data_IF_430630175468
#
_entry.id   IF_430630175468
#
_cell.length_a   1.000
_cell.length_b   1.000
_cell.length_c   1.000
_cell.angle_alpha   90.00
_cell.angle_beta   90.00
_cell.angle_gamma   90.00
#
_symmetry.space_group_name_H-M   'P 1'
#
loop_
_entity.id
_entity.type
_entity.pdbx_description
1 polymer ?
#
# COMPACT_ATOMS: atom_id res chain seq x y z
N UNK A 1 5.54 -19.54 -14.92
CA UNK A 1 4.55 -18.20 -14.37
C UNK A 1 3.77 -18.24 -13.22
N UNK A 2 3.68 -17.65 -12.63
CA UNK A 2 2.11 -17.84 -11.47
C UNK A 2 1.47 -16.68 -12.02
N UNK A 3 0.44 -16.59 -12.00
CA UNK A 3 -0.65 -15.63 -12.16
C UNK A 3 -1.18 -15.20 -10.43
N UNK A 4 -1.51 -13.96 -10.28
CA UNK A 4 -2.27 -13.93 -9.05
C UNK A 4 -3.23 -12.77 -9.21
N UNK A 5 -4.66 -13.47 -8.79
CA UNK A 5 -5.87 -12.90 -9.16
C UNK A 5 -6.16 -11.91 -7.77
N UNK A 6 -6.25 -10.66 -8.45
CA UNK A 6 -7.09 -9.46 -7.15
C UNK A 6 -7.89 -8.90 -7.44
N UNK A 7 -8.90 -9.42 -6.87
CA UNK A 7 -10.23 -8.49 -6.97
C UNK A 7 -10.14 -7.48 -6.21
N UNK A 8 -10.76 -6.40 -7.33
CA UNK A 8 -10.93 -4.91 -6.16
C UNK A 8 -12.05 -4.92 -5.86
N UNK A 9 -11.30 -4.25 -4.12
CA UNK A 9 -12.35 -3.83 -3.63
C UNK A 9 -14.08 -5.09 -2.65
N UNK A 10 -13.62 -6.47 -3.39
CA UNK A 10 -13.98 -7.28 -2.18
C UNK A 10 -12.54 -7.89 -1.38
N UNK A 11 -12.40 -8.33 -0.40
CA UNK A 11 -11.27 -8.80 0.38
C UNK A 11 -11.84 -10.57 0.21
N UNK A 12 -11.63 -11.05 -0.88
CA UNK A 12 -12.18 -12.28 -1.57
C UNK A 12 -10.76 -13.23 -1.02
N UNK A 13 -10.12 -14.23 -1.11
CA UNK A 13 -8.86 -14.67 -1.02
C UNK A 13 -8.29 -15.20 -1.47
N UNK A 14 -7.19 -14.23 -1.91
CA UNK A 14 -6.03 -14.86 -2.91
C UNK A 14 -5.28 -16.00 -3.39
N UNK A 15 -6.09 -16.08 -4.81
CA UNK A 15 -5.93 -17.58 -5.25
C UNK A 15 -4.74 -17.18 -5.97
N UNK A 16 -3.72 -18.27 -5.41
CA UNK A 16 -2.19 -18.58 -5.77
C UNK A 16 -2.40 -19.82 -6.89
N UNK A 17 -2.07 -19.37 -8.02
CA UNK A 17 -2.73 -20.41 -9.74
C UNK A 17 -0.91 -21.03 -9.74
N UNK A 18 -1.12 -21.86 -9.30
CA UNK A 18 0.06 -22.90 -9.34
C UNK A 18 -0.32 -24.08 -10.58
N UNK A 19 0.25 -24.27 -11.92
CA UNK A 19 -0.18 -25.05 -12.66
C UNK A 19 -1.68 -25.65 -13.14
N UNK A 20 -1.69 -26.77 -13.50
CA UNK A 20 -3.08 -27.07 -13.70
C UNK A 20 -4.05 -26.90 -12.73
N UNK A 21 -5.07 -26.14 -13.75
CA UNK A 21 -6.13 -25.50 -12.79
C UNK A 21 -6.10 -24.09 -13.59
N UNK A 22 -5.73 -23.75 -13.72
CA UNK A 22 -5.60 -22.33 -14.76
C UNK A 22 -6.73 -21.39 -15.40
N UNK A 23 -7.49 -22.40 -16.13
CA UNK A 23 -8.70 -22.23 -16.71
C UNK A 23 -10.22 -22.14 -16.30
N UNK A 24 -9.89 -23.24 -15.50
CA UNK A 24 -10.78 -23.89 -14.09
C UNK A 24 -10.97 -22.25 -12.87
N UNK A 25 -10.00 -21.83 -12.64
CA UNK A 25 -9.77 -20.50 -11.79
C UNK A 25 -10.16 -19.42 -12.05
N UNK A 26 -10.13 -18.78 -13.39
CA UNK A 26 -10.58 -18.33 -14.45
C UNK A 26 -11.85 -17.83 -14.00
N UNK A 27 -12.27 -19.41 -15.04
CA UNK A 27 -13.97 -19.48 -14.98
C UNK A 27 -14.62 -19.42 -13.71
N UNK A 28 -14.12 -19.36 -12.31
CA UNK A 28 -14.59 -19.41 -10.87
C UNK A 28 -14.73 -17.84 -10.68
N UNK A 29 -13.60 -16.93 -11.25
CA UNK A 29 -13.73 -15.67 -11.22
C UNK A 29 -14.50 -14.75 -11.74
N UNK A 30 -14.81 -14.94 -12.98
CA UNK A 30 -15.79 -15.08 -14.18
C UNK A 30 -17.21 -15.01 -13.78
N UNK A 31 -17.18 -15.72 -12.97
CA UNK A 31 -18.80 -16.48 -12.02
C UNK A 31 -19.00 -14.73 -10.79
N UNK A 32 -18.02 -14.06 -10.76
CA UNK A 32 -18.35 -13.41 -9.37
C UNK A 32 -17.78 -11.82 -9.87
N UNK A 33 -17.47 -11.64 -11.16
CA UNK A 33 -16.94 -10.26 -12.10
C UNK A 33 -17.00 -10.48 -13.72
N UNK A 34 -17.15 -9.41 -13.97
CA UNK A 34 -16.46 -10.07 -15.59
C UNK A 34 -15.56 -9.08 -15.91
N UNK A 35 -14.24 -9.03 -14.92
CA UNK A 35 -13.10 -8.45 -14.94
C UNK A 35 -12.40 -9.19 -14.71
N UNK A 36 -11.04 -10.17 -14.80
CA UNK A 36 -10.11 -10.79 -14.25
C UNK A 36 -8.81 -10.00 -14.40
N UNK A 37 -8.06 -9.88 -13.52
CA UNK A 37 -6.13 -9.01 -13.52
C UNK A 37 -5.98 -10.56 -13.54
N UNK A 38 -4.79 -10.48 -14.57
CA UNK A 38 -3.80 -11.51 -13.84
C UNK A 38 -2.33 -10.48 -13.86
N UNK A 39 -1.64 -11.02 -12.76
CA UNK A 39 -0.48 -10.40 -12.48
C UNK A 39 0.43 -10.97 -12.16
N UNK A 40 1.87 -10.99 -12.32
CA UNK A 40 3.13 -11.71 -12.03
C UNK A 40 3.04 -12.25 -10.61
N UNK A 41 3.51 -13.54 -10.56
CA UNK A 41 3.91 -13.55 -8.71
C UNK A 41 5.28 -13.42 -8.69
N UNK A 42 4.95 -12.23 -7.50
CA UNK A 42 6.93 -12.07 -7.05
C UNK A 42 7.01 -12.54 -5.62
N UNK A 43 8.18 -13.25 -5.44
CA UNK A 43 8.50 -14.19 -3.99
C UNK A 43 9.25 -12.71 -3.41
N UNK A 44 8.58 -11.73 -2.39
CA UNK A 44 8.69 -10.23 -2.32
C UNK A 44 8.77 -10.18 -0.64
N UNK A 45 9.31 -9.37 -0.39
CA UNK A 45 9.05 -8.76 1.09
C UNK A 45 7.30 -7.47 0.24
N UNK A 46 6.57 -7.62 1.12
CA UNK A 46 5.85 -6.80 1.18
C UNK A 46 5.73 -5.59 2.09
N UNK A 47 5.85 -4.01 1.78
CA UNK A 47 5.88 -3.00 1.98
C UNK A 47 5.22 -2.02 2.02
N UNK A 48 4.55 -1.12 3.19
CA UNK A 48 3.75 -0.15 2.98
C UNK A 48 4.62 1.42 3.34
N UNK A 49 4.30 2.39 2.41
CA UNK A 49 4.75 3.68 2.64
C UNK A 49 3.52 4.69 2.40
N UNK A 50 3.60 5.67 3.67
CA UNK A 50 2.74 6.73 3.76
C UNK A 50 3.01 7.77 2.13
N UNK A 51 2.16 8.28 1.69
CA UNK A 51 2.69 9.90 1.44
C UNK A 51 1.24 10.71 1.37
N UNK A 52 2.32 12.05 2.10
CA UNK A 52 0.90 13.46 2.19
C UNK A 52 1.21 14.27 1.18
N UNK A 53 0.77 15.00 0.95
CA UNK A 53 1.10 16.21 0.33
C UNK A 53 -0.47 16.79 -0.92
N UNK A 54 0.09 18.01 -1.81
CA UNK A 54 -0.56 18.04 -2.55
C UNK A 54 0.36 18.19 -3.97
N UNK A 55 -0.18 17.56 -5.03
CA UNK A 55 0.22 16.95 -6.06
C UNK A 55 0.96 18.32 -7.31
N UNK A 56 -0.34 19.62 -6.70
CA UNK A 56 0.54 20.58 -7.83
C UNK A 56 1.75 21.38 -7.50
N UNK A 57 2.18 21.06 -5.72
CA UNK A 57 3.25 21.70 -5.34
C UNK A 57 3.73 20.06 -4.98
N UNK A 58 4.91 19.50 -5.75
CA UNK A 58 5.46 18.39 -5.43
C UNK A 58 6.57 18.89 -4.41
N UNK A 59 6.86 19.75 -3.93
CA UNK A 59 7.84 20.30 -2.80
C UNK A 59 7.07 20.11 -1.33
N UNK A 60 5.40 19.64 -1.53
CA UNK A 60 4.80 19.49 -0.46
C UNK A 60 4.63 18.30 -0.15
N UNK A 61 4.85 17.03 -0.93
CA UNK A 61 5.38 15.67 -1.17
C UNK A 61 5.96 15.12 0.07
N UNK A 62 5.43 14.59 0.77
CA UNK A 62 6.22 13.73 2.05
C UNK A 62 5.45 12.61 1.96
N UNK A 63 6.52 11.50 1.99
CA UNK A 63 6.58 10.06 2.41
C UNK A 63 7.31 9.51 3.45
N UNK A 64 6.69 8.66 4.18
CA UNK A 64 7.36 7.81 5.47
C UNK A 64 8.48 6.89 4.90
N UNK A 65 9.60 6.63 6.23
CA UNK A 65 9.90 5.24 5.49
C UNK A 65 8.91 4.12 5.82
N UNK A 66 9.35 3.26 4.92
CA UNK A 66 8.21 2.05 4.33
C UNK A 66 8.35 1.16 6.50
N UNK A 67 6.74 0.70 6.28
CA UNK A 67 6.98 -0.66 7.57
C UNK A 67 6.37 -1.65 6.49
N UNK A 68 6.61 -3.39 7.26
CA UNK A 68 6.00 -4.03 7.38
C UNK A 68 5.45 -5.12 7.63
N UNK A 69 4.68 -5.87 7.36
CA UNK A 69 3.46 -6.44 8.13
C UNK A 69 4.34 -7.87 8.31
N UNK A 70 4.33 -8.61 9.36
CA UNK A 70 4.76 -9.85 9.50
C UNK A 70 3.66 -10.68 9.62
N UNK A 71 3.53 -11.33 8.89
CA UNK A 71 2.25 -12.20 8.64
C UNK A 71 3.04 -13.13 9.65
N UNK A 72 2.08 -13.90 10.63
CA UNK A 72 2.09 -14.83 11.79
C UNK A 72 2.18 -16.33 11.54
N UNK A 73 1.41 -16.68 10.24
CA UNK A 73 1.37 -17.77 9.56
C UNK A 73 1.37 -17.89 8.25
N UNK A 74 1.92 -18.60 7.40
CA UNK A 74 1.89 -18.82 6.08
C UNK A 74 0.86 -18.58 5.09
N UNK A 75 -0.35 -18.11 5.30
CA UNK A 75 -1.16 -17.72 4.69
C UNK A 75 -2.09 -16.52 5.70
N UNK A 76 -1.77 -14.96 5.60
CA UNK A 76 -2.63 -14.05 6.00
C UNK A 76 -4.08 -14.12 5.71
N UNK A 77 -5.14 -14.19 6.83
CA UNK A 77 -6.17 -14.12 6.69
C UNK A 77 -6.79 -12.94 6.95
N UNK A 78 -8.10 -12.89 6.58
CA UNK A 78 -8.77 -11.78 6.97
C UNK A 78 -9.03 -11.69 8.64
N UNK A 79 -9.05 -12.92 9.44
CA UNK A 79 -9.06 -13.17 10.65
C UNK A 79 -7.94 -12.95 11.38
N UNK A 80 -7.09 -12.88 11.06
CA UNK A 80 -5.32 -12.94 11.50
C UNK A 80 -5.45 -11.26 11.10
N UNK A 81 -5.91 -10.65 10.76
CA UNK A 81 -5.80 -9.10 10.12
C UNK A 81 -6.35 -8.01 11.46
N UNK A 82 -7.80 -8.61 11.77
CA UNK A 82 -8.86 -7.95 12.48
C UNK A 82 -9.22 -8.66 13.96
N UNK A 83 -9.10 -10.07 13.86
CA UNK A 83 -9.07 -10.75 15.43
C UNK A 83 -8.29 -11.01 15.65
N UNK A 84 -7.23 -11.50 15.47
CA UNK A 84 -6.50 -12.65 16.72
C UNK A 84 -5.09 -11.51 16.92
N UNK A 85 -4.65 -10.76 15.91
CA UNK A 85 -3.90 -9.79 16.37
C UNK A 85 -2.10 -9.82 16.34
N UNK A 86 -1.89 -11.42 15.29
CA UNK A 86 -0.80 -12.40 15.56
C UNK A 86 0.02 -11.59 14.44
N UNK A 87 -0.53 -10.84 13.76
CA UNK A 87 0.46 -9.71 12.58
C UNK A 87 1.15 -8.76 13.46
N UNK A 88 2.40 -8.51 13.22
CA UNK A 88 3.40 -7.58 14.07
C UNK A 88 3.58 -6.58 12.75
N UNK A 89 3.49 -5.07 13.15
CA UNK A 89 3.65 -4.21 12.62
C UNK A 89 5.29 -3.87 13.13
N UNK A 90 6.39 -3.72 11.71
CA UNK A 90 7.88 -3.11 11.79
C UNK A 90 8.25 -2.05 11.01
N UNK A 91 8.09 -0.95 11.91
CA UNK A 91 8.54 0.72 11.15
C UNK A 91 9.64 0.97 11.78
N UNK A 92 10.88 0.79 11.06
CA UNK A 92 10.74 0.61 9.51
C UNK A 92 10.76 -0.60 9.05
N UNK A 93 10.54 -1.56 7.96
CA UNK A 93 10.57 -2.53 7.39
C UNK A 93 12.21 -2.99 7.62
N UNK A 94 12.19 -4.17 7.84
CA UNK A 94 13.51 -4.75 7.77
C UNK A 94 14.11 -4.68 6.85
N UNK A 95 14.43 -3.76 5.97
CA UNK A 95 15.71 -3.61 4.47
C UNK A 95 16.79 -2.76 4.94
N UNK A 96 17.87 -2.95 3.61
CA UNK A 96 18.72 -1.95 3.53
C UNK A 96 18.18 -0.73 3.64
N UNK A 97 19.14 0.32 3.99
CA UNK A 97 19.05 1.57 4.21
C UNK A 97 18.61 1.99 2.68
N UNK A 98 18.81 1.91 1.64
CA UNK A 98 19.34 1.91 0.56
C UNK A 98 17.78 1.76 -0.25
N UNK A 99 17.62 0.28 0.00
CA UNK A 99 15.99 0.29 -0.14
C UNK A 99 15.12 0.69 0.45
N UNK A 100 14.99 0.93 1.70
CA UNK A 100 13.82 2.17 2.51
C UNK A 100 14.00 3.38 1.57
N UNK A 101 15.17 3.77 1.48
CA UNK A 101 15.72 5.39 0.58
C UNK A 101 14.60 5.18 -1.01
N UNK A 102 14.83 3.86 -1.89
CA UNK A 102 13.93 3.96 -2.90
C UNK A 102 12.99 3.58 -2.83
N UNK A 103 12.23 3.03 -2.36
CA UNK A 103 10.66 2.70 -1.86
C UNK A 103 10.22 4.20 -1.07
N UNK A 104 10.35 4.91 -0.50
CA UNK A 104 10.34 6.91 -0.15
C UNK A 104 9.90 7.19 -2.07
N UNK A 105 11.40 7.19 -2.50
CA UNK A 105 11.52 8.10 -3.79
C UNK A 105 10.26 7.33 -4.64
N UNK A 106 10.08 6.11 -4.44
CA UNK A 106 9.41 5.71 -5.72
C UNK A 106 7.83 5.93 -5.25
N UNK A 107 7.16 6.08 -3.76
CA UNK A 107 6.21 6.48 -3.38
C UNK A 107 6.08 7.74 -3.72
N UNK A 108 7.04 8.72 -3.77
CA UNK A 108 6.89 9.75 -3.76
C UNK A 108 6.12 9.99 -5.57
N UNK A 109 7.21 9.51 -6.54
CA UNK A 109 7.28 9.51 -7.44
C UNK A 109 5.54 9.49 -7.98
N UNK A 110 5.25 8.08 -7.50
CA UNK A 110 3.53 7.14 -8.23
C UNK A 110 2.52 8.29 -7.50
N UNK A 111 2.79 8.48 -6.22
CA UNK A 111 2.05 9.79 -5.68
C UNK A 111 1.33 10.44 -6.81
N UNK A 112 3.07 11.40 -7.30
CA UNK A 112 2.68 12.20 -8.03
C UNK A 112 2.25 12.75 -9.55
N UNK A 113 2.70 11.02 -9.81
CA UNK A 113 2.06 10.94 -11.32
C UNK A 113 1.14 10.60 -11.54
N UNK A 114 0.16 9.70 -10.54
CA UNK A 114 -1.35 9.48 -10.23
C UNK A 114 -1.82 11.00 -9.54
N UNK A 115 -2.14 12.01 -9.63
CA UNK A 115 -2.06 13.19 -8.91
C UNK A 115 -2.85 13.12 -7.57
N UNK A 116 -2.23 12.58 -6.75
CA UNK A 116 -2.96 12.01 -5.41
C UNK A 116 -3.13 12.99 -4.64
N UNK A 117 -4.05 13.40 -4.07
CA UNK A 117 -4.23 14.59 -3.14
C UNK A 117 -4.65 14.27 -1.51
N UNK A 118 -3.78 14.85 -0.90
CA UNK A 118 -4.14 14.78 0.49
C UNK A 118 -3.23 13.41 1.09
N UNK A 119 -3.99 12.27 0.94
CA UNK A 119 -2.97 11.17 1.95
C UNK A 119 -3.13 10.02 0.62
N UNK A 120 -1.86 9.01 0.69
CA UNK A 120 -2.14 7.56 0.05
C UNK A 120 -1.17 7.03 0.97
N UNK A 121 -1.26 5.55 0.89
CA UNK A 121 -0.44 4.34 1.16
C UNK A 121 -0.21 4.35 0.08
N UNK A 122 1.14 3.93 -0.30
CA UNK A 122 1.79 3.19 -1.61
C UNK A 122 2.32 1.62 -0.74
N UNK A 123 1.69 0.39 -1.54
CA UNK A 123 2.44 -0.73 -1.28
C UNK A 123 3.27 -1.08 -2.59
N UNK A 124 4.15 -1.51 -1.86
CA UNK A 124 5.41 -2.13 -2.88
C UNK A 124 5.69 -3.76 -2.50
N UNK A 125 6.34 -4.52 -3.58
CA UNK A 125 7.02 -5.95 -3.17
C UNK A 125 8.80 -5.15 -3.26
N UNK A 126 9.20 -5.82 -2.66
CA UNK A 126 11.09 -5.62 -2.88
C UNK A 126 11.14 -7.46 -3.14
N UNK A 127 11.25 -7.80 -4.56
CA UNK A 127 11.71 -9.02 -4.52
C UNK A 127 13.12 -9.85 -4.08
N UNK A 128 12.48 -10.55 -3.54
CA UNK A 128 13.62 -11.44 -2.68
C UNK A 128 14.87 -11.93 -4.02
N UNK A 129 16.03 -11.91 -3.90
CA UNK A 129 17.17 -12.49 -4.08
C UNK A 129 17.43 -11.27 -5.34
N UNK A 130 16.74 -10.30 -6.04
CA UNK A 130 17.65 -9.53 -6.87
C UNK A 130 17.42 -7.95 -6.15
N UNK A 131 16.31 -7.74 -5.23
CA UNK A 131 16.30 -6.68 -4.09
C UNK A 131 15.31 -5.53 -5.09
N UNK A 132 14.89 -5.89 -6.46
CA UNK A 132 14.22 -5.16 -7.22
C UNK A 132 12.82 -4.26 -6.13
N UNK A 133 12.75 -3.13 -6.50
CA UNK A 133 11.82 -2.43 -5.96
C UNK A 133 10.33 -2.39 -6.93
N UNK A 134 9.49 -2.92 -6.97
CA UNK A 134 8.07 -2.91 -7.63
C UNK A 134 6.91 -2.28 -6.88
N UNK A 135 6.31 -1.16 -7.50
CA UNK A 135 4.60 -1.16 -7.05
C UNK A 135 3.74 -1.96 -7.17
N UNK A 136 3.16 -1.96 -6.31
CA UNK A 136 2.21 -2.97 -6.11
C UNK A 136 0.60 -2.38 -6.62
N UNK A 137 0.29 -1.15 -5.86
CA UNK A 137 -1.02 -0.49 -5.82
C UNK A 137 -0.38 0.71 -4.95
N UNK A 138 -1.72 1.81 -5.32
CA UNK A 138 -1.76 3.05 -4.25
C UNK A 138 -3.42 3.07 -3.92
N UNK A 139 -3.40 3.02 -2.31
CA UNK A 139 -4.64 3.48 -1.94
C UNK A 139 -4.94 4.65 -0.86
N UNK A 140 -6.22 5.58 -2.08
CA UNK A 140 -6.10 7.10 -1.58
C UNK A 140 -7.20 7.26 -0.63
N UNK A 141 -7.51 6.06 -0.02
CA UNK A 141 -8.22 5.95 1.19
C UNK A 141 -7.85 5.23 1.93
N UNK A 142 -7.14 5.00 2.90
CA UNK A 142 -6.14 4.26 3.92
C UNK A 142 -7.12 3.62 4.62
N UNK A 143 -7.16 2.62 5.38
CA UNK A 143 -7.21 2.74 6.94
C UNK A 143 -7.04 3.77 7.86
N UNK A 144 -7.64 4.37 8.71
CA UNK A 144 -7.56 5.45 9.63
C UNK A 144 -7.85 4.84 11.23
N UNK A 145 -7.67 3.89 11.25
CA UNK A 145 -7.81 2.87 12.72
C UNK A 145 -6.54 2.89 13.48
N UNK A 146 -6.42 2.75 14.99
CA UNK A 146 -5.49 2.98 15.75
C UNK A 146 -4.65 1.47 15.52
N UNK A 147 -5.24 0.31 13.99
CA UNK A 147 -3.78 -0.56 13.85
C UNK A 147 -3.46 -0.38 12.38
N UNK A 148 -4.34 0.51 11.64
CA UNK A 148 -3.88 0.44 10.71
C UNK A 148 -2.33 1.20 9.89
N UNK A 149 -1.59 0.68 9.32
CA UNK A 149 -0.60 1.23 8.85
C UNK A 149 0.02 2.75 8.67
N UNK A 150 -1.05 3.31 7.77
CA UNK A 150 -0.62 4.88 7.49
C UNK A 150 -0.53 5.97 8.51
N UNK A 151 -1.38 5.88 9.73
CA UNK A 151 -1.54 6.61 10.51
C UNK A 151 -0.17 6.19 12.08
N UNK A 152 0.49 4.37 11.85
CA UNK A 152 1.39 4.42 12.29
C UNK A 152 2.85 5.23 11.79
N UNK A 153 2.37 4.63 10.21
CA UNK A 153 3.77 5.62 9.35
C UNK A 153 4.17 7.12 9.67
N UNK A 154 3.21 7.50 9.66
CA UNK A 154 2.88 9.03 10.19
C UNK A 154 3.57 9.30 11.35
N UNK A 155 2.67 8.54 12.74
CA UNK A 155 3.12 8.64 14.04
C UNK A 155 4.65 8.42 14.21
N UNK A 156 5.41 7.18 13.08
CA UNK A 156 6.89 7.03 13.52
C UNK A 156 7.46 8.35 13.00
N UNK A 157 7.48 9.01 12.21
CA UNK A 157 7.91 10.37 11.53
C UNK A 157 7.97 11.19 12.15
N UNK A 158 6.67 11.32 13.22
CA UNK A 158 6.69 12.90 14.38
C UNK A 158 5.58 13.47 13.79
N UNK A 159 4.54 12.92 13.43
CA UNK A 159 3.05 13.18 12.70
C UNK A 159 2.10 12.51 13.46
N UNK A 160 1.61 12.37 15.07
CA UNK A 160 1.03 11.69 15.29
C UNK A 160 -0.97 11.65 14.84
N UNK A 161 -1.83 11.48 15.15
CA UNK A 161 -2.72 11.74 14.59
C UNK A 161 -3.91 12.87 14.69
N UNK A 162 -3.64 13.40 15.87
CA UNK A 162 -4.27 14.45 16.12
C UNK A 162 -3.78 15.68 14.91
N UNK A 163 -2.19 16.11 14.68
CA UNK A 163 -1.44 16.88 13.41
C UNK A 163 -1.88 16.50 11.99
N UNK A 164 -2.11 14.88 11.94
CA UNK A 164 -2.34 14.40 10.73
C UNK A 164 -3.49 14.96 10.06
N UNK A 165 -4.26 15.00 10.90
CA UNK A 165 -5.88 15.64 10.61
C UNK A 165 -5.70 16.80 10.68
N UNK A 166 -5.05 17.57 11.13
CA UNK A 166 -4.99 19.10 11.10
C UNK A 166 -4.30 19.32 9.99
N UNK A 167 -3.36 18.64 9.09
CA UNK A 167 -2.25 19.27 8.07
C UNK A 167 -3.39 18.53 6.86
N UNK A 168 -3.95 17.06 7.14
CA UNK A 168 -4.80 16.76 5.75
C UNK A 168 -6.22 18.00 5.65
N UNK A 169 -6.61 18.64 6.62
CA UNK A 169 -7.63 20.06 6.51
C UNK A 169 -7.31 21.11 5.61
N UNK A 170 -6.23 21.53 6.56
CA UNK A 170 -4.94 22.51 5.87
C UNK A 170 -4.90 22.18 4.49
N UNK A 171 -4.37 21.06 4.07
CA UNK A 171 -4.07 20.67 2.53
C UNK A 171 -5.48 20.60 1.82
N UNK A 172 -6.64 20.98 2.19
CA UNK A 172 -7.62 20.39 1.65
C UNK A 172 -8.27 21.72 1.63
N UNK A 173 -7.97 23.19 2.34
CA UNK A 173 -8.24 24.50 2.39
C UNK A 173 -7.65 25.13 1.47
N UNK A 174 -5.94 24.51 1.28
CA UNK A 174 -5.39 25.57 0.19
C UNK A 174 -5.60 24.96 -1.03
N UNK A 175 -6.25 23.92 -1.59
CA UNK A 175 -6.36 23.20 -2.84
C UNK A 175 -7.76 24.31 -3.08
N UNK A 176 -8.46 24.15 -2.08
CA UNK A 176 -10.41 24.92 -2.46
C UNK A 176 -9.69 26.55 -2.82
N UNK A 177 -8.76 26.96 -2.07
CA UNK A 177 -8.49 28.60 -2.33
C UNK A 177 -7.52 28.37 -4.04
N UNK A 178 -6.84 27.46 -3.78
CA UNK A 178 -6.07 28.00 -5.43
C UNK A 178 -6.85 27.28 -6.33
N UNK A 179 -8.35 26.55 -6.27
CA UNK A 179 -9.67 26.41 -7.33
C UNK A 179 -10.23 27.61 -7.73
N UNK A 180 -10.32 28.69 -6.60
CA UNK A 180 -11.40 29.59 -6.53
C UNK A 180 -10.67 31.09 -6.86
N UNK A 181 -9.66 31.11 -6.93
CA UNK A 181 -8.81 32.10 -6.99
C UNK A 181 -8.35 32.68 -8.57
#
# INVERSE_FOLDING_TARGET
>A
MLAQLVEQQHIGPQIRVLGAGFAQRVEIALREDDKVVFEEFVDAQEVECAAIGNPDDPSTVSTTRPGEILAGAEFYTYDDKYKNGVSQVVIPAKLPEEKLDEVKTYAAMAYTALNCEGLARCDFFVEKGTGRVLINEINTFPGFTSISMYPKLMEHEGLPVPQLIDRLIALALERKEKQHG
#
